data_IF_214139293391
#
_entry.id   IF_214139293391
#
_cell.length_a   1.000
_cell.length_b   1.000
_cell.length_c   1.000
_cell.angle_alpha   90.00
_cell.angle_beta   90.00
_cell.angle_gamma   90.00
#
_symmetry.space_group_name_H-M   'P 1'
#
loop_
_entity.id
_entity.type
_entity.pdbx_description
1 polymer ?
#
# COMPACT_ATOMS: atom_id res chain seq x y z
N UNK A 1 25.93 -1.09 -5.91
CA UNK A 1 25.49 -0.79 -6.61
C UNK A 1 24.16 -0.31 -7.05
N UNK A 2 23.01 0.24 -6.41
CA UNK A 2 21.46 0.51 -6.47
C UNK A 2 20.81 0.70 -8.00
N UNK A 3 20.10 -0.57 -8.33
CA UNK A 3 19.16 -0.06 -10.13
C UNK A 3 17.66 -0.19 -9.49
N UNK A 4 17.09 0.98 -10.34
CA UNK A 4 15.97 1.22 -9.93
C UNK A 4 15.14 0.53 -11.04
N UNK A 5 13.77 -0.22 -10.85
CA UNK A 5 13.14 -0.86 -11.99
C UNK A 5 11.57 -1.05 -11.28
N UNK A 6 10.76 -0.83 -12.14
CA UNK A 6 9.64 -0.89 -12.06
C UNK A 6 9.52 -2.36 -11.53
N UNK A 7 7.74 -2.30 -10.86
CA UNK A 7 7.91 -3.38 -9.87
C UNK A 7 6.85 -4.52 -11.18
N UNK A 8 6.75 -5.83 -10.49
CA UNK A 8 6.11 -6.99 -11.31
C UNK A 8 5.47 -7.49 -10.43
N UNK A 9 3.57 -8.34 -10.51
CA UNK A 9 2.98 -8.96 -9.57
C UNK A 9 3.74 -9.69 -8.62
N UNK A 10 4.67 -10.47 -9.12
CA UNK A 10 5.48 -11.00 -7.96
C UNK A 10 6.03 -10.27 -6.89
N UNK A 11 6.48 -9.23 -7.01
CA UNK A 11 7.06 -8.37 -5.88
C UNK A 11 6.15 -7.90 -4.56
N UNK A 12 5.28 -8.74 -4.61
CA UNK A 12 3.98 -8.26 -3.50
C UNK A 12 4.59 -8.42 -2.25
N UNK A 13 5.47 -9.55 -1.80
CA UNK A 13 5.65 -10.04 -0.37
C UNK A 13 7.03 -8.68 -0.10
N UNK A 14 7.73 -8.38 -0.94
CA UNK A 14 8.93 -7.27 -0.48
C UNK A 14 7.97 -5.93 -0.69
N UNK A 15 6.84 -5.59 -1.54
CA UNK A 15 5.73 -4.48 -1.42
C UNK A 15 5.37 -4.17 0.33
N UNK A 16 4.33 -5.54 0.44
CA UNK A 16 4.08 -5.38 1.96
C UNK A 16 5.24 -4.98 2.71
N UNK A 17 5.94 -6.07 3.15
CA UNK A 17 7.09 -6.02 4.05
C UNK A 17 7.27 -4.42 3.99
N UNK A 18 7.85 -3.92 3.03
CA UNK A 18 8.72 -2.64 3.03
C UNK A 18 7.66 -1.68 3.27
N UNK A 19 6.25 -1.44 2.96
CA UNK A 19 5.23 -0.78 3.08
C UNK A 19 5.29 -0.59 4.87
N UNK A 20 4.78 -1.84 5.39
CA UNK A 20 4.70 -2.02 6.61
C UNK A 20 5.94 -1.42 7.55
N UNK A 21 7.53 -1.99 7.26
CA UNK A 21 8.39 -0.82 7.79
C UNK A 21 8.30 0.80 7.67
N UNK A 22 7.89 0.78 6.24
CA UNK A 22 7.30 2.03 6.27
C UNK A 22 6.38 3.15 7.28
N UNK A 23 5.91 2.13 7.39
CA UNK A 23 4.11 2.40 7.89
C UNK A 23 3.78 1.41 9.21
N UNK A 24 4.94 1.57 10.23
CA UNK A 24 4.36 0.77 11.35
C UNK A 24 2.71 0.69 11.69
N UNK A 25 2.31 1.06 11.97
CA UNK A 25 1.14 1.94 12.46
C UNK A 25 -0.05 1.07 11.46
N UNK A 26 -0.16 1.08 10.33
CA UNK A 26 -0.82 -0.33 9.54
C UNK A 26 -1.97 -1.13 10.39
N UNK A 27 -1.00 -2.62 10.85
CA UNK A 27 -1.27 -3.64 11.55
C UNK A 27 -2.04 -3.15 12.69
N UNK A 28 -1.92 -1.75 13.36
CA UNK A 28 -2.98 -1.34 14.19
C UNK A 28 -4.50 -0.82 13.68
N UNK A 29 -4.60 -0.21 12.28
CA UNK A 29 -6.07 0.23 12.01
C UNK A 29 -6.52 -0.84 11.29
N UNK A 30 -5.66 -1.54 10.72
CA UNK A 30 -5.99 -2.79 9.65
C UNK A 30 -6.52 -3.79 10.17
N UNK A 31 -5.74 -4.48 11.20
CA UNK A 31 -5.75 -5.50 11.63
C UNK A 31 -4.02 -6.49 11.20
N UNK A 32 -3.95 -7.83 11.83
CA UNK A 32 -2.93 -8.51 11.93
C UNK A 32 -3.29 -9.12 10.70
N UNK A 33 -4.37 -9.43 9.59
CA UNK A 33 -4.46 -9.78 8.03
C UNK A 33 -4.01 -9.06 7.53
N UNK A 34 -3.09 -7.78 7.42
CA UNK A 34 -3.10 -6.48 6.85
C UNK A 34 -1.58 -6.36 5.64
N UNK A 35 -0.75 -7.28 6.22
CA UNK A 35 0.46 -8.34 5.07
C UNK A 35 0.10 -8.88 3.80
N UNK A 36 -1.15 -9.88 4.63
CA UNK A 36 -1.87 -10.88 3.24
C UNK A 36 -2.93 -10.07 2.58
N UNK A 37 -2.94 -8.68 3.39
CA UNK A 37 -4.29 -7.65 2.44
C UNK A 37 -3.34 -7.46 1.64
N UNK A 38 -2.17 -6.64 2.14
CA UNK A 38 -1.10 -5.42 1.14
C UNK A 38 -0.99 -6.67 -0.08
N UNK A 39 -0.17 -8.09 -0.05
CA UNK A 39 0.03 -8.35 -0.97
C UNK A 39 -1.03 -9.03 -2.30
N UNK A 40 -2.22 -8.81 -1.71
CA UNK A 40 -3.21 -8.84 -2.82
C UNK A 40 -3.59 -7.61 -3.14
N UNK A 41 -3.73 -6.56 -2.47
CA UNK A 41 -3.94 -5.80 -3.23
C UNK A 41 -3.18 -4.89 -4.43
N UNK A 42 -1.90 -4.91 -4.10
CA UNK A 42 -0.76 -4.97 -4.77
C UNK A 42 -0.72 -5.39 -5.95
N UNK A 43 -0.96 -6.96 -6.17
CA UNK A 43 -1.44 -7.46 -7.38
C UNK A 43 -2.76 -7.20 -8.55
N UNK A 44 -3.47 -6.30 -7.57
CA UNK A 44 -4.58 -5.63 -8.09
C UNK A 44 -4.92 -4.58 -9.12
N UNK A 45 -5.25 -4.53 -9.96
CA UNK A 45 -5.13 -3.34 -10.91
C UNK A 45 -6.16 -1.73 -10.64
N UNK A 46 -5.48 -0.36 -10.56
CA UNK A 46 -6.13 0.56 -10.42
C UNK A 46 -6.07 0.77 -9.30
N UNK A 47 -5.22 0.77 -8.35
CA UNK A 47 -5.49 1.08 -7.04
C UNK A 47 -4.52 1.88 -6.75
N UNK A 48 -4.39 2.72 -5.48
CA UNK A 48 -2.89 3.49 -5.20
C UNK A 48 -1.84 2.33 -4.55
N UNK A 49 -1.90 1.34 -4.06
CA UNK A 49 -1.28 0.53 -3.90
C UNK A 49 -0.55 -0.90 -4.77
N UNK A 50 -0.79 -0.83 -5.99
CA UNK A 50 -0.94 -1.25 -7.35
C UNK A 50 0.59 -1.47 -7.79
N UNK A 51 1.12 -2.65 -8.34
CA UNK A 51 2.25 -2.63 -8.86
C UNK A 51 2.84 -1.68 -9.97
N UNK A 52 1.35 -1.27 -10.43
CA UNK A 52 1.52 -0.08 -11.04
C UNK A 52 1.99 1.17 -11.00
N UNK A 53 2.05 1.61 -9.67
CA UNK A 53 2.48 2.65 -9.11
C UNK A 53 3.80 2.49 -8.29
N UNK A 54 4.70 1.53 -8.20
CA UNK A 54 5.24 0.82 -7.45
C UNK A 54 7.16 0.76 -8.31
N UNK A 55 8.37 1.33 -7.94
CA UNK A 55 9.40 0.76 -8.53
C UNK A 55 10.11 0.41 -6.82
N UNK A 56 11.39 -0.85 -7.41
CA UNK A 56 12.03 -1.26 -6.28
C UNK A 56 13.53 -0.36 -7.02
N UNK A 57 13.87 -0.41 -5.68
CA UNK A 57 15.09 0.04 -5.65
C UNK A 57 16.53 -1.49 -5.25
N UNK A 58 16.68 -2.21 -6.07
CA UNK A 58 17.55 -3.57 -6.20
C UNK A 58 19.09 -3.10 -5.69
N UNK A 59 19.23 -3.60 -4.44
CA UNK A 59 20.38 -3.88 -4.27
C UNK A 59 21.07 -4.95 -4.01
N UNK A 60 22.01 -5.75 -4.61
CA UNK A 60 22.65 -7.21 -4.18
C UNK A 60 21.51 -8.25 -4.63
N UNK A 61 20.50 -8.05 -6.36
CA UNK A 61 19.80 -8.70 -6.41
C UNK A 61 18.66 -9.05 -5.31
N UNK A 62 18.56 -8.01 -4.50
CA UNK A 62 17.31 -7.70 -3.82
C UNK A 62 16.78 -6.40 -3.41
N UNK A 63 15.32 -6.27 -3.33
CA UNK A 63 14.74 -5.34 -3.05
C UNK A 63 14.90 -4.57 -2.07
N UNK A 64 15.66 -3.57 -1.89
CA UNK A 64 16.50 -3.23 -0.62
C UNK A 64 15.03 -1.93 -0.13
N UNK A 65 14.73 -1.74 -1.17
CA UNK A 65 13.60 0.01 -0.98
C UNK A 65 12.74 -0.37 -1.78
N UNK A 66 11.48 0.90 -1.76
CA UNK A 66 10.12 0.76 -2.46
C UNK A 66 10.06 2.20 -2.80
N UNK A 67 9.81 2.85 -3.69
CA UNK A 67 9.06 4.20 -4.06
C UNK A 67 8.14 3.98 -4.60
N UNK A 68 6.56 4.64 -3.71
CA UNK A 68 5.46 4.37 -4.26
C UNK A 68 5.00 5.98 -5.25
N UNK A 69 4.18 5.65 -5.75
CA UNK A 69 4.42 7.07 -6.29
C UNK A 69 3.25 7.07 -7.60
N UNK A 70 2.39 8.32 -7.22
CA UNK A 70 0.83 8.21 -7.97
C UNK A 70 0.67 9.91 -8.45
N UNK A 71 -0.06 10.04 -9.37
CA UNK A 71 -0.31 11.66 -9.32
C UNK A 71 -1.29 11.83 -8.56
N UNK A 72 -1.80 13.03 -8.56
CA UNK A 72 -3.29 13.63 -7.89
C UNK A 72 -4.05 13.29 -8.28
N UNK A 73 -4.37 12.68 -9.72
CA UNK A 73 -5.49 12.56 -10.88
C UNK A 73 -5.55 10.84 -10.24
N UNK A 74 -4.48 9.85 -10.41
CA UNK A 74 -4.62 9.03 -9.67
C UNK A 74 -5.00 8.97 -8.62
N UNK A 75 -4.58 9.43 -7.41
CA UNK A 75 -5.55 9.40 -6.55
C UNK A 75 -6.70 9.65 -6.55
N UNK A 76 -6.71 10.58 -6.72
CA UNK A 76 -8.36 11.11 -7.19
C UNK A 76 -9.48 9.97 -7.76
N UNK A 77 -8.71 9.11 -8.69
CA UNK A 77 -9.17 8.14 -9.40
C UNK A 77 -9.15 7.14 -8.76
N UNK A 78 -8.45 6.64 -7.86
CA UNK A 78 -8.16 5.28 -7.54
C UNK A 78 -8.24 4.54 -5.88
N UNK A 79 -8.48 5.73 -4.98
CA UNK A 79 -8.63 5.75 -3.67
C UNK A 79 -9.81 5.26 -2.84
N UNK A 80 -11.05 5.56 -3.81
CA UNK A 80 -12.04 4.65 -3.20
C UNK A 80 -11.89 3.25 -3.77
N UNK A 81 -11.28 2.94 -4.76
CA UNK A 81 -11.15 1.61 -5.28
C UNK A 81 -10.26 0.95 -4.26
N UNK A 82 -9.23 1.57 -3.71
CA UNK A 82 -8.05 1.47 -2.61
C UNK A 82 -8.43 1.20 -1.33
N UNK A 83 -9.34 1.97 -1.03
CA UNK A 83 -10.41 1.76 0.59
C UNK A 83 -11.07 0.15 0.39
N UNK A 84 -11.78 0.26 -0.83
CA UNK A 84 -12.88 -0.84 -1.01
C UNK A 84 -11.82 -2.25 -0.95
N UNK A 85 -10.92 -2.40 -2.05
CA UNK A 85 -9.62 -3.36 -1.78
C UNK A 85 -9.27 -3.88 -0.59
N UNK A 86 -8.69 -3.06 0.45
CA UNK A 86 -7.86 -2.97 1.79
C UNK A 86 -9.44 -3.76 2.90
N UNK A 87 -10.64 -2.98 2.46
CA UNK A 87 -11.62 -3.65 3.63
C UNK A 87 -12.12 -4.99 3.05
N UNK A 88 -12.52 -5.15 1.85
CA UNK A 88 -12.43 -6.80 1.78
C UNK A 88 -12.08 -7.95 2.45
N UNK A 89 -10.59 -7.61 2.59
CA UNK A 89 -9.44 -8.69 3.12
C UNK A 89 -9.34 -8.62 4.41
N UNK A 90 -9.78 -7.22 4.90
CA UNK A 90 -9.27 -7.18 6.43
C UNK A 90 -10.45 -7.24 7.57
N UNK A 91 -11.69 -6.92 6.55
CA UNK A 91 -13.10 -7.33 7.43
C UNK A 91 -13.55 -5.85 8.40
N UNK A 92 -14.28 -5.92 9.15
CA UNK A 92 -14.93 -4.94 10.33
C UNK A 92 -13.68 -4.54 11.21
N UNK A 93 -12.28 -5.19 11.38
CA UNK A 93 -11.52 -4.74 12.16
C UNK A 93 -10.80 -3.22 11.80
N UNK A 94 -11.24 -2.64 10.71
CA UNK A 94 -11.10 -1.10 10.55
C UNK A 94 -12.29 -0.26 10.82
N UNK A 95 -13.77 -1.12 10.66
CA UNK A 95 -14.57 0.20 11.82
C UNK A 95 -14.55 0.55 13.17
N UNK A 96 -13.81 -0.43 14.15
CA UNK A 96 -13.06 -0.05 15.38
C UNK A 96 -12.38 1.45 15.02
N UNK A 97 -11.60 1.80 13.93
CA UNK A 97 -10.66 2.91 14.35
C UNK A 97 -11.45 3.69 13.13
N UNK A 98 -12.68 3.82 13.03
CA UNK A 98 -12.94 5.13 12.06
C UNK A 98 -12.42 6.56 12.21
N UNK A 99 -12.58 6.75 13.95
CA UNK A 99 -12.48 7.88 14.48
C UNK A 99 -11.07 8.92 13.67
N UNK A 100 -10.01 7.62 13.99
CA UNK A 100 -8.74 7.72 13.36
C UNK A 100 -8.79 8.37 11.66
N UNK A 101 -9.33 7.47 11.14
CA UNK A 101 -9.08 7.50 9.80
C UNK A 101 -9.95 8.65 9.50
N UNK A 102 -10.93 9.05 9.72
CA UNK A 102 -11.46 10.74 10.17
C UNK A 102 -10.57 12.16 10.19
N UNK A 103 -9.51 11.75 10.83
CA UNK A 103 -8.52 12.85 11.17
C UNK A 103 -7.43 12.74 10.48
N UNK A 104 -7.34 11.55 10.28
CA UNK A 104 -5.45 11.57 9.57
C UNK A 104 -6.28 12.18 7.94
N UNK A 105 -7.21 12.03 7.19
CA UNK A 105 -7.63 12.56 6.35
C UNK A 105 -7.21 13.96 6.43
N UNK A 106 -8.32 14.61 7.15
CA UNK A 106 -7.95 16.11 7.87
C UNK A 106 -6.52 16.61 7.56
N UNK A 107 -5.23 16.21 7.82
CA UNK A 107 -4.16 16.33 8.39
C UNK A 107 -3.41 15.57 6.96
N UNK A 108 -3.63 14.88 5.64
CA UNK A 108 -3.26 14.59 4.90
C UNK A 108 -3.76 14.85 3.37
N UNK A 109 -4.00 16.03 2.53
CA UNK A 109 -4.07 16.53 1.52
C UNK A 109 -5.19 17.70 1.46
N UNK A 110 -3.43 18.78 1.69
CA UNK A 110 -4.33 20.31 0.83
C UNK A 110 -3.18 20.16 -0.75
#
# INVERSE_FOLDING_TARGET
MVKVRRATPSDDLDFARLLLLSAPYFPIIFGSRIEMTLTWVFRCKCNLFSFEHVYFAEAEGKNAGMILGYSWEDKKRENFRTGILLFARTGLSMLANVPTFLRLNATTGR
#
